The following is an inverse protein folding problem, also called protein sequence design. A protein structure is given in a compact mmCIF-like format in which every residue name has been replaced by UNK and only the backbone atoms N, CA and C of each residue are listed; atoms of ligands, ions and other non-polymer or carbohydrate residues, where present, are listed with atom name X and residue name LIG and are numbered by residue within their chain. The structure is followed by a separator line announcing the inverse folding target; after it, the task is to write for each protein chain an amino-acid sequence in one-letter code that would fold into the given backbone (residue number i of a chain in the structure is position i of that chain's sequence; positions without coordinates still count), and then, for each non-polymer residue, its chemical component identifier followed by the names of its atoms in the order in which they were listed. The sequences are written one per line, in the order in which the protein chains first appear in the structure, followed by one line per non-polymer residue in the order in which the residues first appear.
data_IF_135857966224
#
_entry.id   IF_135857966224
#
_cell.length_a   1.000
_cell.length_b   1.000
_cell.length_c   1.000
_cell.angle_alpha   90.00
_cell.angle_beta   90.00
_cell.angle_gamma   90.00
#
_symmetry.space_group_name_H-M   'P 1'
#
loop_
_entity.id
_entity.type
_entity.pdbx_description
1 polymer ?
#
# COMPACT_ATOMS: atom_id res chain seq x y z
N UNK A 1 -25.90 6.47 32.24
CA UNK A 1 -24.20 5.66 32.01
C UNK A 1 -24.72 4.58 31.08
N UNK A 2 -24.19 4.96 30.02
CA UNK A 2 -24.05 4.01 28.76
C UNK A 2 -22.50 2.97 29.07
N UNK A 3 -22.22 1.67 29.30
CA UNK A 3 -21.40 1.28 30.12
C UNK A 3 -20.21 1.55 28.45
N UNK A 4 -19.05 2.02 28.50
CA UNK A 4 -18.20 1.55 27.67
C UNK A 4 -17.75 0.15 26.96
N UNK A 5 -17.56 -0.40 25.49
CA UNK A 5 -17.39 -1.56 25.40
C UNK A 5 -16.14 -1.73 25.86
N UNK A 6 -15.62 -2.97 26.30
CA UNK A 6 -14.25 -3.47 26.39
C UNK A 6 -13.51 -3.01 25.95
N UNK A 7 -13.78 -2.76 24.65
CA UNK A 7 -12.63 -2.29 23.45
C UNK A 7 -12.48 -0.92 23.84
N UNK A 8 -13.42 0.13 23.96
CA UNK A 8 -13.60 1.33 24.46
C UNK A 8 -12.98 1.39 25.42
N UNK A 9 -12.77 1.04 26.48
CA UNK A 9 -12.38 1.00 27.74
C UNK A 9 -10.44 0.64 27.90
N UNK A 10 -10.54 -0.28 27.14
CA UNK A 10 -8.85 -0.60 26.77
C UNK A 10 -8.21 0.58 25.90
N UNK A 11 -9.17 0.74 25.19
CA UNK A 11 -8.70 2.25 24.14
C UNK A 11 -8.50 3.39 25.14
N UNK A 12 -9.78 4.10 26.02
CA UNK A 12 -9.97 5.47 26.25
C UNK A 12 -9.06 5.46 27.91
N UNK A 13 -9.21 4.37 28.17
CA UNK A 13 -9.04 4.63 29.66
C UNK A 13 -7.87 3.93 30.53
N UNK A 14 -7.29 2.65 29.69
CA UNK A 14 -6.04 2.37 29.46
C UNK A 14 -5.22 2.69 28.65
N UNK A 15 -5.59 3.37 27.46
CA UNK A 15 -4.41 4.00 26.44
C UNK A 15 -3.80 2.75 25.82
N UNK A 16 -4.17 1.10 25.81
CA UNK A 16 -3.53 0.37 25.45
C UNK A 16 -3.51 -0.59 24.08
N UNK A 17 -4.39 0.40 23.00
CA UNK A 17 -4.92 0.16 22.08
C UNK A 17 -5.08 1.40 21.41
N UNK A 18 -5.28 2.05 20.49
CA UNK A 18 -5.80 3.20 19.84
C UNK A 18 -7.53 2.84 19.50
N UNK A 19 -8.56 3.58 19.79
CA UNK A 19 -9.87 3.70 19.67
C UNK A 19 -10.08 2.56 17.93
N UNK A 20 -10.74 1.36 17.96
CA UNK A 20 -10.96 0.54 16.61
C UNK A 20 -12.33 2.01 16.49
N UNK A 21 -12.86 2.64 17.08
CA UNK A 21 -13.94 3.38 15.97
C UNK A 21 -13.89 4.15 15.28
N UNK A 22 -13.94 3.97 13.98
CA UNK A 22 -13.76 4.05 12.56
C UNK A 22 -12.53 3.86 11.65
N UNK A 23 -11.96 3.16 12.26
CA UNK A 23 -10.71 2.18 11.76
C UNK A 23 -11.13 1.73 10.17
N UNK A 24 -10.10 2.30 9.13
CA UNK A 24 -10.91 1.63 7.85
C UNK A 24 -10.55 -0.19 7.57
N UNK A 25 -9.93 -0.82 8.51
CA UNK A 25 -9.35 -1.93 8.57
C UNK A 25 -9.49 -2.67 9.75
N UNK A 26 -10.54 -2.75 10.33
CA UNK A 26 -10.86 -2.93 11.62
C UNK A 26 -10.72 -5.07 11.68
N UNK A 27 -10.65 -5.63 10.13
CA UNK A 27 -10.39 -7.02 10.50
C UNK A 27 -8.56 -7.25 10.53
N UNK A 28 -7.88 -6.05 10.16
CA UNK A 28 -6.47 -6.18 10.26
C UNK A 28 -5.73 -6.86 12.00
N UNK A 29 -5.55 -7.88 11.78
CA UNK A 29 -4.86 -8.62 12.88
C UNK A 29 -3.16 -8.44 12.76
N UNK A 30 -2.51 -7.74 13.12
CA UNK A 30 -0.99 -8.29 13.40
C UNK A 30 -0.45 -9.49 13.29
N UNK A 31 -1.12 -10.14 14.37
CA UNK A 31 -0.43 -11.92 14.89
C UNK A 31 -1.27 -12.13 13.79
N UNK A 32 -2.00 -12.30 12.99
CA UNK A 32 -2.85 -13.16 11.68
C UNK A 32 -1.96 -12.48 10.57
N UNK A 33 -1.49 -11.07 10.10
CA UNK A 33 -1.22 -10.68 9.05
C UNK A 33 0.33 -10.67 8.64
N UNK A 34 0.81 -10.29 9.94
CA UNK A 34 2.27 -9.89 9.99
C UNK A 34 3.40 -11.27 10.67
N UNK A 35 4.13 -11.87 9.51
CA UNK A 35 4.86 -12.71 9.79
C UNK A 35 6.26 -12.58 8.85
N UNK A 36 7.38 -13.42 9.34
CA UNK A 36 8.83 -13.18 8.65
C UNK A 36 8.53 -13.54 7.24
N UNK A 37 8.71 -13.00 6.25
CA UNK A 37 8.71 -13.27 4.82
C UNK A 37 9.71 -13.08 4.62
N UNK A 38 10.51 -14.23 3.85
CA UNK A 38 11.64 -14.32 2.91
C UNK A 38 11.20 -14.15 1.43
N UNK A 39 12.21 -13.44 0.46
CA UNK A 39 12.18 -13.22 -0.91
C UNK A 39 12.00 -14.59 -1.43
N UNK A 40 11.32 -14.91 -2.20
CA UNK A 40 10.97 -16.39 -2.70
C UNK A 40 11.95 -16.06 -4.59
N UNK A 41 12.54 -16.77 -4.99
CA UNK A 41 12.94 -16.39 -6.57
C UNK A 41 12.29 -16.90 -7.27
N UNK A 42 11.44 -17.96 -7.00
CA UNK A 42 10.60 -18.86 -7.96
C UNK A 42 9.27 -17.34 -8.09
N UNK A 43 8.78 -16.43 -7.44
CA UNK A 43 7.36 -15.14 -8.06
C UNK A 43 8.15 -14.24 -8.33
N UNK A 44 7.48 -13.93 -9.35
CA UNK A 44 7.33 -12.54 -9.72
C UNK A 44 7.72 -11.44 -8.45
N UNK A 45 8.37 -10.13 -8.69
CA UNK A 45 8.34 -9.29 -8.10
C UNK A 45 7.89 -8.49 -8.67
N UNK A 46 6.53 -7.54 -7.54
CA UNK A 46 5.59 -5.92 -8.02
C UNK A 46 6.47 -4.87 -6.88
N UNK A 47 6.39 -3.95 -7.62
CA UNK A 47 6.44 -2.67 -7.13
C UNK A 47 5.49 -1.62 -6.98
N UNK A 48 5.37 -0.88 -5.74
CA UNK A 48 4.28 -0.13 -5.69
C UNK A 48 4.64 1.20 -5.41
N UNK A 49 4.78 2.28 -6.15
CA UNK A 49 5.58 3.96 -6.14
C UNK A 49 3.90 4.46 -5.35
N UNK A 50 4.28 5.33 -4.38
CA UNK A 50 3.44 6.63 -4.08
C UNK A 50 4.11 7.85 -4.41
N UNK A 51 3.79 8.68 -4.73
CA UNK A 51 4.87 9.77 -4.64
C UNK A 51 4.47 11.04 -4.04
N UNK A 52 5.30 11.49 -3.21
CA UNK A 52 5.65 12.58 -2.41
C UNK A 52 7.15 13.20 -2.38
N UNK A 53 6.80 14.26 -2.24
CA UNK A 53 8.06 15.30 -1.85
C UNK A 53 7.83 16.03 -0.47
N UNK A 54 6.87 16.77 -0.47
CA UNK A 54 6.70 17.73 1.37
C UNK A 54 6.13 16.08 1.90
N UNK A 55 5.00 15.58 1.37
CA UNK A 55 4.41 14.32 1.75
C UNK A 55 5.31 13.13 1.64
N UNK A 56 5.44 12.01 2.65
CA UNK A 56 6.69 10.62 2.14
C UNK A 56 6.79 10.50 0.63
N UNK A 57 7.85 9.76 0.42
CA UNK A 57 7.56 9.05 -0.74
C UNK A 57 7.10 7.61 -0.26
N UNK A 58 7.11 6.29 -0.69
CA UNK A 58 6.67 5.04 -0.06
C UNK A 58 6.94 4.12 -1.49
N UNK A 59 7.42 3.27 -1.65
CA UNK A 59 7.87 2.17 -2.18
C UNK A 59 7.80 0.83 -1.46
N UNK A 60 6.63 -0.32 -1.66
CA UNK A 60 6.52 -1.19 -1.39
C UNK A 60 7.17 -2.72 -2.28
N UNK A 61 7.45 -3.73 -2.02
CA UNK A 61 7.96 -4.54 -2.89
C UNK A 61 6.84 -5.93 -2.29
N UNK A 62 6.07 -6.52 -3.37
CA UNK A 62 5.22 -7.11 -3.10
C UNK A 62 5.24 -8.57 -4.35
N UNK A 63 5.01 -9.91 -3.21
CA UNK A 63 5.03 -11.31 -4.47
C UNK A 63 3.88 -10.92 -4.35
N UNK A 64 3.25 -12.14 -5.42
CA UNK A 64 1.59 -12.89 -5.22
C UNK A 64 2.54 -14.39 -5.45
N UNK A 65 1.94 -15.25 -4.32
CA UNK A 65 1.91 -16.59 -4.52
C UNK A 65 1.20 -17.44 -5.88
N UNK A 66 1.27 -18.77 -6.05
CA UNK A 66 0.80 -19.30 -6.90
C UNK A 66 -1.50 -19.60 -6.23
N UNK A 67 -0.99 -19.62 -5.14
CA UNK A 67 -2.90 -19.54 -4.72
C UNK A 67 -3.23 -18.29 -4.60
N UNK A 68 -2.35 -16.96 -5.10
CA UNK A 68 -2.87 -15.67 -5.22
C UNK A 68 -2.97 -14.67 -3.33
N UNK A 69 -1.77 -15.50 -2.80
CA UNK A 69 -1.70 -14.72 -1.51
C UNK A 69 -0.46 -13.39 -1.96
N UNK A 70 -0.80 -12.43 -1.14
CA UNK A 70 -0.10 -11.11 -1.41
C UNK A 70 0.70 -11.30 -0.14
N UNK A 71 2.03 -10.84 -0.31
CA UNK A 71 3.37 -11.41 0.63
C UNK A 71 3.91 -9.40 0.26
N UNK A 72 3.82 -8.61 1.24
CA UNK A 72 4.36 -7.94 1.30
C UNK A 72 6.12 -8.07 2.02
N UNK A 73 6.87 -7.63 1.41
CA UNK A 73 8.40 -8.25 1.38
C UNK A 73 9.11 -7.69 2.29
N UNK A 74 8.72 -5.90 1.84
CA UNK A 74 9.92 -4.67 2.43
C UNK A 74 9.18 -3.77 1.86
N UNK A 75 9.65 -2.48 2.44
CA UNK A 75 8.83 -1.14 2.30
C UNK A 75 10.02 -0.45 2.14
N UNK A 76 10.09 1.34 1.62
CA UNK A 76 10.82 2.20 1.48
C UNK A 76 9.88 3.65 1.60
N UNK A 77 9.87 4.22 2.97
CA UNK A 77 9.49 5.25 3.23
C UNK A 77 10.45 6.28 3.49
N UNK A 78 10.18 7.21 2.79
CA UNK A 78 11.32 8.60 2.86
C UNK A 78 10.84 9.93 2.00
N UNK A 79 10.59 11.30 2.63
CA UNK A 79 10.69 12.15 3.05
C UNK A 79 11.43 13.50 2.10
N UNK A 80 11.55 14.24 1.41
CA UNK A 80 12.28 15.56 0.96
C UNK A 80 13.76 14.99 0.46
N UNK A 81 13.41 14.02 -0.32
CA UNK A 81 14.56 13.33 -1.66
C UNK A 81 14.29 13.60 -2.51
N UNK A 82 15.16 13.54 -3.44
CA UNK A 82 15.56 13.66 -5.35
C UNK A 82 15.11 12.83 -5.58
N UNK A 83 14.16 12.37 -6.62
CA UNK A 83 13.99 11.13 -8.16
C UNK A 83 14.88 10.37 -8.08
N UNK A 84 16.07 10.86 -8.02
CA UNK A 84 17.46 9.90 -8.22
C UNK A 84 18.10 9.47 -7.53
N UNK A 85 17.85 9.95 -6.24
CA UNK A 85 17.94 9.70 -4.70
C UNK A 85 17.23 8.50 -4.49
N UNK A 86 15.65 8.47 -4.99
CA UNK A 86 14.76 6.93 -4.82
C UNK A 86 14.90 6.03 -5.63
N UNK A 87 15.53 6.68 -6.95
CA UNK A 87 15.52 5.30 -7.91
C UNK A 87 17.14 4.73 -7.29
N UNK A 88 17.59 5.32 -7.12
CA UNK A 88 18.98 4.55 -6.47
C UNK A 88 18.55 3.49 -5.82
N UNK A 89 18.18 4.23 -4.20
CA UNK A 89 17.51 3.02 -3.08
C UNK A 89 17.01 1.99 -3.69
N UNK A 90 15.58 2.03 -4.63
CA UNK A 90 15.10 1.14 -5.41
C UNK A 90 15.54 0.43 -6.34
N UNK A 91 16.50 0.39 -6.61
CA UNK A 91 17.33 -0.66 -7.32
C UNK A 91 18.22 -1.41 -6.34
N UNK A 92 18.94 -0.64 -5.25
CA UNK A 92 19.93 -1.29 -4.21
C UNK A 92 19.22 -2.29 -3.81
N UNK A 93 17.36 -2.03 -3.92
CA UNK A 93 16.86 -2.58 -2.08
C UNK A 93 16.11 -3.66 -3.23
N UNK A 94 15.61 -3.37 -4.56
CA UNK A 94 15.79 -4.59 -5.36
C UNK A 94 15.53 -5.95 -5.26
N UNK A 95 15.32 -6.77 -4.59
CA UNK A 95 16.01 -8.14 -4.70
C UNK A 95 16.45 -8.85 -6.15
N UNK A 96 17.47 -9.49 -6.41
CA UNK A 96 17.97 -10.16 -7.15
C UNK A 96 17.85 -9.14 -8.88
N UNK A 97 17.39 -7.57 -8.77
CA UNK A 97 17.83 -6.84 -9.68
C UNK A 97 16.53 -6.32 -10.65
N UNK A 98 16.73 -5.49 -11.75
CA UNK A 98 15.20 -4.89 -12.23
C UNK A 98 14.69 -6.09 -13.38
N UNK A 99 15.56 -7.12 -13.49
CA UNK A 99 14.91 -8.00 -14.43
C UNK A 99 13.90 -8.89 -13.86
N UNK A 100 13.29 -9.27 -12.82
CA UNK A 100 12.81 -9.90 -11.87
C UNK A 100 11.16 -9.26 -11.38
N UNK A 101 11.36 -8.11 -11.83
CA UNK A 101 10.15 -7.08 -11.38
C UNK A 101 9.30 -7.36 -12.63
N UNK A 102 8.23 -7.93 -12.51
CA UNK A 102 7.43 -7.76 -13.40
C UNK A 102 6.34 -6.62 -13.74
N UNK A 103 6.62 -5.69 -12.63
CA UNK A 103 5.68 -4.26 -12.73
C UNK A 103 5.90 -3.73 -12.00
N UNK A 104 6.22 -2.14 -11.90
CA UNK A 104 6.31 -0.77 -10.86
C UNK A 104 4.66 -0.49 -11.40
N UNK A 105 4.11 -0.40 -10.03
CA UNK A 105 2.83 0.49 -10.31
C UNK A 105 3.18 1.93 -9.61
N UNK A 106 2.66 2.94 -10.03
CA UNK A 106 2.34 4.17 -9.41
C UNK A 106 1.17 4.71 -9.39
N UNK A 107 1.58 6.04 -8.12
CA UNK A 107 0.16 6.81 -8.70
C UNK A 107 -0.48 7.47 -9.42
N UNK A 108 -1.77 7.40 -10.40
CA UNK A 108 -1.88 8.53 -11.49
C UNK A 108 -1.12 10.06 -11.25
N UNK A 109 -1.36 10.33 -10.18
CA UNK A 109 -0.76 11.73 -9.90
C UNK A 109 0.54 11.82 -10.70
N UNK A 110 1.51 10.79 -10.53
CA UNK A 110 3.01 11.18 -10.98
C UNK A 110 3.46 10.74 -12.06
N UNK A 111 2.26 11.06 -13.45
CA UNK A 111 2.40 11.32 -14.85
C UNK A 111 1.85 12.36 -15.14
N UNK A 112 1.56 13.54 -13.61
CA UNK A 112 1.50 14.97 -14.14
C UNK A 112 2.76 15.66 -14.11
N UNK A 113 3.04 16.74 -14.87
CA UNK A 113 4.33 17.54 -15.47
C UNK A 113 4.10 18.12 -13.59
N UNK A 114 5.38 18.33 -13.45
CA UNK A 114 5.51 19.26 -12.45
C UNK A 114 6.14 20.51 -13.02
N UNK A 115 5.61 21.51 -12.57
CA UNK A 115 5.49 22.73 -12.96
C UNK A 115 6.62 23.12 -12.96
N UNK A 116 7.75 23.28 -11.98
CA UNK A 116 8.88 23.58 -11.69
C UNK A 116 10.24 22.77 -12.64
N UNK A 117 9.98 21.49 -13.52
CA UNK A 117 10.73 20.72 -13.96
C UNK A 117 10.95 20.40 -15.27
N UNK A 118 9.32 20.42 -15.72
CA UNK A 118 8.66 20.24 -16.73
C UNK A 118 8.46 19.17 -17.55
N UNK A 119 8.96 17.91 -16.60
CA UNK A 119 9.13 16.62 -16.57
C UNK A 119 8.13 16.01 -15.48
N UNK A 120 6.94 14.52 -16.21
CA UNK A 120 6.75 14.00 -15.20
C UNK A 120 7.74 13.31 -13.87
N UNK A 121 7.57 12.82 -12.88
CA UNK A 121 8.25 11.87 -12.37
C UNK A 121 8.07 10.33 -13.16
N UNK A 122 6.94 10.08 -13.93
CA UNK A 122 7.54 8.95 -14.73
C UNK A 122 8.23 8.63 -15.40
N UNK A 123 8.25 10.11 -16.14
CA UNK A 123 9.60 9.85 -17.39
C UNK A 123 11.27 10.01 -16.64
N UNK A 124 10.99 11.07 -15.37
CA UNK A 124 12.60 10.76 -14.90
C UNK A 124 12.57 8.97 -14.44
N UNK A 125 11.98 8.54 -14.03
CA UNK A 125 12.13 7.01 -13.74
C UNK A 125 12.41 6.44 -14.89
N UNK A 126 11.68 6.50 -16.16
CA UNK A 126 11.75 5.65 -17.26
C UNK A 126 13.18 6.17 -17.37
N UNK A 127 13.79 7.28 -17.35
CA UNK A 127 15.31 7.73 -17.91
C UNK A 127 15.88 6.99 -16.73
N UNK A 128 15.53 6.27 -15.92
CA UNK A 128 16.74 5.67 -14.80
C UNK A 128 16.27 3.98 -15.15
N UNK A 129 15.98 3.71 -15.96
CA UNK A 129 15.57 2.47 -16.04
C UNK A 129 14.12 1.61 -15.44
N UNK A 130 13.38 2.49 -14.82
CA UNK A 130 12.09 1.73 -13.91
C UNK A 130 10.97 2.35 -14.72
N UNK A 131 10.54 1.25 -15.61
CA UNK A 131 9.33 1.54 -16.25
C UNK A 131 8.18 0.97 -15.09
N UNK A 132 7.22 2.17 -15.18
CA UNK A 132 6.30 2.54 -14.12
C UNK A 132 5.06 2.02 -15.01
N UNK A 133 3.71 1.81 -14.63
CA UNK A 133 2.25 1.74 -14.88
C UNK A 133 1.60 2.22 -14.12
N UNK A 134 -0.07 3.12 -14.26
CA UNK A 134 -0.24 3.37 -13.57
C UNK A 134 -2.10 3.28 -14.02
N UNK A 135 -2.86 3.63 -12.98
CA UNK A 135 -4.30 3.08 -13.63
C UNK A 135 -4.87 4.11 -12.37
N UNK A 136 -6.21 4.62 -13.14
CA UNK A 136 -6.80 5.66 -12.47
C UNK A 136 -7.98 4.64 -11.99
N UNK A 137 -8.55 4.71 -10.71
CA UNK A 137 -9.48 4.43 -9.43
C UNK A 137 -9.73 4.59 -8.75
N UNK A 138 -10.90 4.07 -7.76
CA UNK A 138 -12.03 4.82 -7.25
C UNK A 138 -11.14 4.87 -5.58
N UNK A 139 -10.98 5.17 -4.77
CA UNK A 139 -10.78 4.76 -3.27
C UNK A 139 -11.55 4.12 -2.88
N UNK A 140 -12.05 4.25 -2.27
CA UNK A 140 -13.22 3.15 -1.77
C UNK A 140 -13.65 1.65 -2.83
N UNK A 141 -13.08 1.61 -4.06
CA UNK A 141 -12.69 -0.07 -4.66
C UNK A 141 -11.61 -0.18 -4.21
N UNK A 142 -10.77 0.82 -4.02
CA UNK A 142 -9.47 0.29 -4.13
C UNK A 142 -9.24 -0.17 -2.73
N UNK A 143 -9.85 0.38 -1.47
CA UNK A 143 -10.42 -0.06 -0.42
C UNK A 143 -10.62 -0.87 0.22
N UNK A 144 -11.65 -1.86 -0.60
CA UNK A 144 -12.62 -2.35 -0.55
C UNK A 144 -11.76 -3.85 -1.10
N UNK A 145 -10.74 -3.83 -1.90
CA UNK A 145 -9.86 -4.94 -2.46
C UNK A 145 -8.72 -5.34 -1.29
N UNK A 146 -8.41 -4.22 -0.74
CA UNK A 146 -7.37 -4.42 0.20
C UNK A 146 -8.30 -5.19 1.55
N UNK A 147 -9.59 -4.70 1.70
CA UNK A 147 -10.27 -5.58 2.97
C UNK A 147 -10.41 -7.09 2.66
N UNK A 148 -11.15 -7.57 1.22
CA UNK A 148 -11.07 -8.51 0.99
C UNK A 148 -9.83 -9.47 0.82
N UNK A 149 -8.43 -8.59 0.65
CA UNK A 149 -7.37 -9.51 0.82
C UNK A 149 -7.07 -9.74 2.30
N UNK A 150 -7.34 -8.88 3.10
CA UNK A 150 -7.12 -9.09 4.64
C UNK A 150 -7.98 -9.83 5.40
N UNK A 151 -9.37 -10.02 4.94
CA UNK A 151 -10.46 -10.88 5.25
C UNK A 151 -11.25 -11.56 3.77
N UNK A 152 -11.35 -12.70 3.26
CA UNK A 152 -12.48 -12.43 2.57
C UNK A 152 -13.74 -13.19 2.86
N UNK A 153 -14.89 -13.31 2.35
CA UNK A 153 -16.37 -13.60 3.05
C UNK A 153 -15.98 -14.91 3.72
N UNK A 154 -15.37 -15.56 3.36
CA UNK A 154 -15.04 -17.30 3.93
C UNK A 154 -14.10 -17.21 5.13
N UNK A 155 -13.70 -15.93 5.32
CA UNK A 155 -13.14 -15.76 6.76
C UNK A 155 -11.68 -16.12 6.55
N UNK A 156 -10.84 -16.41 4.97
CA UNK A 156 -10.00 -16.18 4.29
C UNK A 156 -9.05 -15.07 4.18
N UNK A 157 -7.53 -14.86 4.73
CA UNK A 157 -6.79 -14.04 5.22
C UNK A 157 -5.97 -14.48 3.33
N UNK A 158 -5.48 -13.61 2.61
CA UNK A 158 -4.95 -13.64 1.63
C UNK A 158 -3.96 -12.63 1.55
N UNK A 159 -3.52 -11.66 2.53
CA UNK A 159 -2.82 -10.51 2.22
C UNK A 159 -2.01 -10.99 3.69
N UNK A 160 -0.56 -10.97 3.50
CA UNK A 160 0.62 -11.42 4.96
C UNK A 160 1.76 -10.09 4.37
N UNK A 161 2.11 -9.22 5.49
CA UNK A 161 2.81 -8.27 5.79
C UNK A 161 4.34 -9.02 6.42
N UNK A 162 5.18 -8.49 6.09
CA UNK A 162 6.86 -8.68 6.23
C UNK A 162 6.45 -7.48 7.86
N UNK A 163 6.98 -8.61 8.80
CA UNK A 163 7.19 -7.52 9.95
C UNK A 163 8.49 -6.32 10.20
N UNK A 164 9.07 -6.14 8.84
CA UNK A 164 9.84 -5.62 8.55
C UNK A 164 9.13 -3.72 7.98
N UNK A 165 7.83 -4.20 7.80
CA UNK A 165 7.33 -3.08 7.10
C UNK A 165 5.95 -2.39 8.19
N UNK A 166 6.97 -1.94 8.80
CA UNK A 166 6.51 -1.14 10.39
C UNK A 166 5.79 0.13 10.16
N UNK A 167 5.89 0.87 9.11
CA UNK A 167 5.14 1.97 8.24
C UNK A 167 3.50 1.08 8.16
N UNK A 168 4.11 0.25 7.36
CA UNK A 168 2.76 -0.12 6.38
C UNK A 168 1.49 -0.68 7.46
N UNK A 169 2.56 -1.72 8.44
CA UNK A 169 1.49 -2.16 9.51
C UNK A 169 0.93 -1.17 10.51
N UNK A 170 1.99 0.12 11.02
CA UNK A 170 1.17 0.82 11.66
C UNK A 170 0.02 2.05 10.72
N UNK A 171 0.07 2.25 9.40
CA UNK A 171 -0.68 2.55 8.77
C UNK A 171 -2.57 1.91 8.42
N UNK A 172 -2.35 0.50 8.42
CA UNK A 172 -3.00 -0.66 8.41
C UNK A 172 -3.77 -0.43 9.66
N UNK A 173 -3.43 -0.14 10.81
CA UNK A 173 -3.96 0.32 12.45
C UNK A 173 -4.19 1.34 12.54
N UNK A 174 -3.97 2.30 12.38
CA UNK A 174 -3.85 3.67 12.32
C UNK A 174 -5.03 4.53 11.25
N UNK A 175 -5.56 4.01 10.47
CA UNK A 175 -6.24 4.38 9.09
C UNK A 175 -7.09 4.79 9.69
N UNK A 176 -7.92 5.49 9.53
CA UNK A 176 -9.53 5.87 9.68
C UNK A 176 -10.79 6.62 9.20
N UNK A 177 -11.76 6.50 9.02
CA UNK A 177 -12.97 7.51 8.59
C UNK A 177 -12.80 8.77 9.56
N UNK A 178 -13.20 10.16 9.04
CA UNK A 178 -13.52 11.31 9.62
C UNK A 178 -14.73 11.10 10.85
N UNK A 179 -14.68 11.38 12.34
CA UNK A 179 -15.48 11.35 13.56
C UNK A 179 -16.76 11.87 12.92
N UNK A 180 -16.67 12.83 12.23
CA UNK A 180 -18.06 13.70 12.14
C UNK A 180 -18.57 13.20 10.56
N UNK A 181 -19.34 12.61 10.42
CA UNK A 181 -19.98 11.64 9.68
C UNK A 181 -20.78 13.07 8.35
N UNK A 182 -20.39 14.43 8.31
CA UNK A 182 -21.11 15.04 7.32
C UNK A 182 -19.98 15.60 6.51
N UNK A 183 -18.79 14.79 6.41
CA UNK A 183 -17.69 15.43 5.34
C UNK A 183 -17.04 13.78 4.81
N UNK A 184 -18.11 12.95 4.59
CA UNK A 184 -17.43 12.30 2.73
C UNK A 184 -17.17 10.65 3.69
N UNK A 185 -17.69 9.86 1.90
CA UNK A 185 -17.30 8.42 2.58
C UNK A 185 -16.14 8.04 2.32
N UNK A 186 -15.34 8.96 2.74
CA UNK A 186 -13.89 8.43 2.44
C UNK A 186 -12.90 8.74 3.77
N UNK A 187 -11.63 8.08 4.12
CA UNK A 187 -10.99 7.89 4.84
C UNK A 187 -10.15 9.53 4.72
N UNK A 188 -9.66 9.62 6.04
CA UNK A 188 -8.69 11.00 6.30
C UNK A 188 -7.48 10.82 6.02
N UNK A 189 -7.27 11.93 4.90
CA UNK A 189 -5.83 12.35 4.72
C UNK A 189 -4.98 12.80 5.06
N UNK A 190 -4.33 11.65 6.03
CA UNK A 190 -3.20 12.60 7.29
C UNK A 190 -2.03 13.02 6.88
N UNK A 191 -1.46 12.50 5.63
CA UNK A 191 -0.23 13.01 5.00
C UNK A 191 0.89 12.21 5.58
N UNK A 192 0.37 10.80 6.29
CA UNK A 192 1.58 10.19 7.22
C UNK A 192 0.98 8.49 7.31
N UNK A 193 -0.19 8.16 7.17
CA UNK A 193 -0.77 6.40 7.02
C UNK A 193 -1.38 6.25 5.72
N UNK A 194 -2.07 7.36 4.88
CA UNK A 194 -2.85 7.51 3.64
C UNK A 194 -1.63 7.05 2.36
N UNK A 195 -0.39 7.82 2.99
CA UNK A 195 0.25 7.20 1.57
C UNK A 195 0.93 5.39 1.51
N UNK A 196 1.02 4.51 2.79
CA UNK A 196 1.03 3.34 2.63
C UNK A 196 0.51 2.35 2.15
N UNK A 197 -1.05 3.03 2.58
CA UNK A 197 -2.23 2.30 1.65
C UNK A 197 -2.45 2.72 0.53
N UNK A 198 -2.52 3.92 0.14
CA UNK A 198 -2.77 3.98 -1.60
C UNK A 198 -1.64 3.42 -1.86
N UNK A 199 0.08 3.16 -1.58
CA UNK A 199 0.87 2.72 -2.39
C UNK A 199 0.19 0.90 -2.94
N UNK A 200 -0.50 0.38 -1.47
CA UNK A 200 -0.66 -0.85 -1.81
C UNK A 200 -1.94 -0.78 -2.40
N UNK A 201 -3.08 0.28 -2.71
CA UNK A 201 -4.12 0.61 -2.89
C UNK A 201 -3.75 0.14 -4.84
N UNK A 202 -2.83 0.77 -4.75
CA UNK A 202 -2.26 1.22 -6.00
C UNK A 202 -1.53 -0.14 -6.82
N UNK A 203 -1.34 -1.31 -6.09
CA UNK A 203 -0.90 -2.16 -6.45
C UNK A 203 -2.12 -3.13 -6.86
N UNK A 204 -3.06 -3.36 -5.51
CA UNK A 204 -4.22 -4.09 -5.93
C UNK A 204 -5.24 -4.24 -7.28
N UNK A 205 -5.39 -2.44 -7.54
CA UNK A 205 -6.10 -2.30 -8.24
C UNK A 205 -5.14 -2.81 -10.02
N UNK A 206 -4.06 -2.28 -9.66
CA UNK A 206 -3.65 -2.54 -10.89
C UNK A 206 -3.50 -4.11 -11.62
N UNK A 207 -2.81 -4.64 -10.37
CA UNK A 207 -2.81 -6.20 -10.54
C UNK A 207 -4.16 -7.12 -10.58
N UNK A 208 -5.39 -7.01 -10.28
CA UNK A 208 -6.12 -7.35 -10.73
C UNK A 208 -6.84 -7.00 -11.80
N UNK A 209 -6.57 -5.80 -12.37
CA UNK A 209 -6.89 -5.28 -14.35
C UNK A 209 -6.04 -6.18 -14.82
N UNK A 210 -4.93 -6.37 -14.71
CA UNK A 210 -3.73 -7.19 -15.02
C UNK A 210 -4.17 -8.38 -15.51
N UNK A 211 -4.65 -9.44 -14.02
CA UNK A 211 -5.25 -10.23 -14.51
C UNK A 211 -6.44 -10.56 -15.24
N UNK A 212 -7.29 -9.68 -14.67
CA UNK A 212 -8.69 -9.96 -16.14
C UNK A 212 -8.22 -9.32 -17.57
N UNK A 213 -7.05 -9.22 -17.74
CA UNK A 213 -6.96 -8.82 -19.24
C UNK A 213 -6.25 -10.24 -19.77
N UNK A 214 -5.59 -11.08 -18.85
CA UNK A 214 -4.71 -11.87 -19.37
C UNK A 214 -5.69 -13.35 -19.20
N UNK A 215 -7.27 -13.36 -18.80
CA UNK A 215 -8.23 -14.14 -18.68
C UNK A 215 -9.13 -13.59 -20.08
N UNK A 216 -9.12 -12.24 -20.87
CA UNK A 216 -9.21 -12.26 -21.79
C UNK A 216 -8.68 -12.93 -22.88
N UNK A 217 -8.25 -14.51 -23.12
CA UNK A 217 -8.29 -14.74 -24.02
C UNK A 217 -9.23 -16.01 -24.21
N UNK A 218 -9.61 -15.46 -25.55
CA UNK A 218 -10.60 -15.98 -26.56
C UNK A 218 -9.87 -17.59 -26.64
#
# INVERSE_FOLDING_TARGET
MQRASRAGWEAEMLCKRPSLENVVFDEFDPDIHVKPIDYDANLAVYRTLDFGFVNPFVCLWIQVDQDGVVRVLDEYVRSRATIDVHAAEIKQRTPSGEERVAATFCDPAGGSVNDVTGTSVVRELRTLGIVTRYCRSGILEGIELVRRAICSGDGKSTLVISSRCQRLIEAMQCYHYPEKSTAGELPLKDGLYDHPIDALRYFFVNYKRSSKTTSRRY
#
